data_IF_378595097468
#
_entry.id   IF_378595097468
#
_cell.length_a   1.000
_cell.length_b   1.000
_cell.length_c   1.000
_cell.angle_alpha   90.00
_cell.angle_beta   90.00
_cell.angle_gamma   90.00
#
_symmetry.space_group_name_H-M   'P 1'
#
loop_
_entity.id
_entity.type
_entity.pdbx_description
1 polymer ?
#
# COMPACT_ATOMS: atom_id res chain seq x y z
N UNK A 1 21.18 26.92 25.32
CA UNK A 1 20.81 27.03 24.06
C UNK A 1 20.04 26.37 23.22
N UNK A 2 19.20 25.83 22.71
CA UNK A 2 18.37 25.05 21.92
C UNK A 2 18.66 25.61 20.53
N UNK A 3 18.86 24.65 19.93
CA UNK A 3 18.55 25.06 18.47
C UNK A 3 16.97 25.08 17.80
N UNK A 4 17.33 26.34 17.28
CA UNK A 4 15.70 26.31 16.32
C UNK A 4 15.22 25.22 15.17
N UNK A 5 13.74 25.58 15.23
CA UNK A 5 13.01 24.73 15.28
C UNK A 5 12.73 24.92 13.02
N UNK A 6 13.51 25.86 12.45
CA UNK A 6 13.69 25.88 11.16
C UNK A 6 14.14 25.59 9.96
N UNK A 7 14.53 24.21 10.47
CA UNK A 7 15.77 23.15 9.82
C UNK A 7 14.81 22.28 9.07
N UNK A 8 13.84 21.85 9.76
CA UNK A 8 12.39 20.71 9.28
C UNK A 8 11.70 21.19 7.91
N UNK A 9 11.39 22.50 8.18
CA UNK A 9 10.15 22.98 6.93
C UNK A 9 10.84 23.04 5.43
N UNK A 10 12.30 23.40 5.29
CA UNK A 10 13.04 23.32 3.69
C UNK A 10 13.29 22.07 3.01
N UNK A 11 12.96 20.99 3.88
CA UNK A 11 13.30 19.68 3.62
C UNK A 11 12.12 18.80 2.77
N UNK A 12 11.03 19.61 3.22
CA UNK A 12 9.55 19.17 2.47
C UNK A 12 9.31 19.74 0.91
N UNK A 13 9.94 21.04 0.59
CA UNK A 13 9.52 21.49 -0.39
C UNK A 13 10.68 20.83 -1.78
N UNK A 14 11.69 20.36 -1.37
CA UNK A 14 12.33 20.44 -2.32
C UNK A 14 12.31 18.60 -2.71
N UNK A 15 10.98 17.82 -2.27
CA UNK A 15 10.86 16.57 -3.31
C UNK A 15 10.07 16.52 -3.98
N UNK A 16 9.06 17.78 -4.11
CA UNK A 16 8.34 17.85 -5.13
C UNK A 16 8.78 18.38 -6.62
N UNK A 17 10.23 18.62 -6.73
CA UNK A 17 10.51 19.33 -7.72
C UNK A 17 11.36 18.49 -8.71
N UNK A 18 11.59 17.47 -8.21
CA UNK A 18 12.19 16.59 -9.13
C UNK A 18 11.71 15.58 -10.39
N UNK A 19 10.27 15.74 -10.60
CA UNK A 19 10.06 15.33 -11.53
C UNK A 19 9.62 15.97 -13.05
N UNK A 20 10.02 16.75 -12.72
CA UNK A 20 9.56 17.84 -14.29
C UNK A 20 10.87 18.80 -14.53
N UNK A 21 11.99 17.92 -15.23
CA UNK A 21 12.56 17.73 -16.11
C UNK A 21 13.43 17.12 -17.09
N UNK A 22 12.29 16.93 -18.55
CA UNK A 22 12.83 16.81 -19.96
C UNK A 22 12.06 17.33 -21.03
N UNK A 23 12.73 18.58 -21.83
CA UNK A 23 12.12 19.20 -22.80
C UNK A 23 11.60 20.04 -22.84
N UNK A 24 12.35 21.10 -23.04
CA UNK A 24 12.11 22.59 -23.41
C UNK A 24 11.95 22.55 -25.00
N UNK A 25 10.44 22.66 -25.44
CA UNK A 25 10.67 23.43 -27.32
C UNK A 25 10.22 24.44 -27.09
N UNK A 26 10.33 26.11 -27.09
CA UNK A 26 9.98 27.17 -26.80
C UNK A 26 9.38 27.19 -28.48
N UNK A 27 8.00 27.70 -28.07
CA UNK A 27 7.00 28.89 -29.44
C UNK A 27 6.31 29.69 -28.72
N UNK A 28 6.34 31.19 -29.30
CA UNK A 28 5.84 32.33 -28.68
C UNK A 28 4.47 32.61 -29.47
N UNK A 29 3.70 32.81 -28.78
CA UNK A 29 2.40 33.54 -29.41
C UNK A 29 2.22 34.29 -28.62
N UNK A 30 1.56 35.41 -29.29
CA UNK A 30 1.18 36.64 -28.29
C UNK A 30 0.03 37.19 -27.36
N UNK A 31 -0.12 37.47 -26.40
CA UNK A 31 -1.09 37.51 -25.72
C UNK A 31 -2.04 38.52 -26.32
N UNK A 32 -3.44 38.86 -26.45
CA UNK A 32 -4.78 39.31 -26.81
C UNK A 32 -5.63 39.61 -25.88
N UNK A 33 -5.53 41.02 -25.26
CA UNK A 33 -6.18 41.72 -24.24
C UNK A 33 -8.02 41.95 -24.20
N UNK A 34 -8.79 41.15 -23.85
CA UNK A 34 -9.87 41.68 -23.36
C UNK A 34 -10.47 41.78 -22.24
N UNK A 35 -10.95 43.01 -22.22
CA UNK A 35 -11.54 43.72 -20.98
C UNK A 35 -13.21 43.22 -21.03
N UNK A 36 -13.54 42.73 -19.83
CA UNK A 36 -15.05 42.38 -19.65
C UNK A 36 -15.24 44.11 -18.46
N UNK A 37 -16.68 44.17 -18.78
CA UNK A 37 -17.41 45.21 -18.17
C UNK A 37 -18.13 44.81 -17.44
N UNK A 38 -18.78 45.03 -15.77
CA UNK A 38 -19.72 44.68 -15.20
C UNK A 38 -21.31 45.30 -15.51
N UNK A 39 -22.12 44.46 -15.12
CA UNK A 39 -23.43 44.94 -14.66
C UNK A 39 -24.57 44.59 -14.14
N UNK A 40 -25.37 44.48 -12.99
CA UNK A 40 -26.21 43.04 -12.65
C UNK A 40 -27.79 43.16 -13.20
N UNK A 41 -28.72 42.28 -13.41
CA UNK A 41 -29.92 42.43 -13.27
C UNK A 41 -30.32 41.30 -11.83
N UNK A 42 -31.18 41.59 -11.41
CA UNK A 42 -32.42 41.20 -10.59
C UNK A 42 -33.51 41.27 -10.82
N UNK A 43 -33.87 39.90 -10.64
CA UNK A 43 -35.27 39.64 -10.85
C UNK A 43 -35.99 38.63 -9.86
N UNK A 44 -36.59 38.82 -8.80
CA UNK A 44 -37.11 38.50 -8.07
C UNK A 44 -38.53 38.19 -8.66
N UNK A 45 -39.29 36.69 -8.49
CA UNK A 45 -40.38 36.55 -8.40
C UNK A 45 -40.91 35.37 -7.80
N UNK A 46 -42.14 35.91 -6.88
CA UNK A 46 -42.96 35.24 -5.82
C UNK A 46 -43.77 33.80 -6.40
N UNK A 47 -43.18 33.12 -4.89
CA UNK A 47 -44.01 31.90 -4.73
C UNK A 47 -45.12 31.94 -4.53
N UNK A 48 -46.07 31.00 -5.11
CA UNK A 48 -47.03 30.61 -4.89
C UNK A 48 -47.62 28.96 -5.19
N UNK A 49 -47.86 29.01 -3.66
CA UNK A 49 -48.59 27.05 -3.25
C UNK A 49 -49.96 26.74 -3.90
N UNK A 50 -50.06 25.44 -4.48
CA UNK A 50 -51.45 25.70 -4.23
C UNK A 50 -51.61 23.90 -3.13
N UNK A 51 -53.00 24.04 -2.35
CA UNK A 51 -53.64 23.32 -1.39
C UNK A 51 -52.96 21.79 -1.69
N UNK A 52 -52.95 20.92 -0.71
CA UNK A 52 -52.74 19.12 -0.45
C UNK A 52 -54.45 18.85 -0.43
N UNK A 53 -54.54 18.07 -1.34
CA UNK A 53 -55.76 17.14 -1.69
C UNK A 53 -55.22 15.46 -1.57
N UNK A 54 -55.36 14.78 0.05
CA UNK A 54 -55.47 13.42 -0.14
C UNK A 54 -56.17 13.00 -0.91
N UNK A 55 -56.50 11.82 -1.99
CA UNK A 55 -56.89 10.47 -1.39
C UNK A 55 -56.43 9.07 -1.82
N UNK A 56 -56.94 8.23 -1.01
CA UNK A 56 -57.20 6.57 -1.54
C UNK A 56 -55.65 5.89 -0.64
N UNK A 57 -55.94 5.00 -0.10
CA UNK A 57 -55.79 3.51 0.69
C UNK A 57 -55.79 2.66 -0.68
N UNK A 58 -54.50 2.54 -1.19
CA UNK A 58 -54.38 1.00 -2.20
C UNK A 58 -53.94 -0.23 -1.09
N UNK A 59 -53.87 -1.58 -1.37
CA UNK A 59 -54.04 -2.32 -0.02
C UNK A 59 -52.28 -2.71 -0.82
N UNK A 60 -51.94 -3.23 1.08
CA UNK A 60 -50.58 -3.20 0.52
C UNK A 60 -50.07 -4.66 0.52
N UNK A 61 -49.80 -4.88 -0.47
CA UNK A 61 -49.22 -6.06 -1.16
C UNK A 61 -47.73 -6.57 -0.31
N UNK A 62 -48.11 -7.76 0.45
CA UNK A 62 -46.75 -7.75 1.31
C UNK A 62 -45.79 -8.84 0.33
N UNK A 63 -44.60 -7.72 -0.01
CA UNK A 63 -43.55 -8.57 -0.71
C UNK A 63 -42.81 -9.07 0.19
N UNK A 64 -43.25 -10.04 0.82
CA UNK A 64 -41.98 -11.01 1.78
C UNK A 64 -40.96 -11.28 0.74
N UNK A 65 -40.00 -10.09 1.36
CA UNK A 65 -38.45 -9.87 1.27
C UNK A 65 -37.65 -11.27 1.71
N UNK A 66 -37.55 -11.56 0.32
CA UNK A 66 -36.36 -12.86 0.47
C UNK A 66 -34.92 -12.42 0.50
N UNK A 67 -34.64 -12.68 1.77
CA UNK A 67 -33.67 -12.13 2.36
C UNK A 67 -32.42 -13.05 1.44
N UNK A 68 -31.53 -12.65 0.25
CA UNK A 68 -30.44 -14.00 -0.34
C UNK A 68 -29.80 -14.08 0.97
N UNK A 69 -29.50 -15.35 1.24
CA UNK A 69 -28.33 -16.00 2.10
C UNK A 69 -27.60 -15.68 1.33
N UNK A 70 -26.56 -14.89 1.40
CA UNK A 70 -25.38 -14.91 0.53
C UNK A 70 -24.45 -16.10 1.47
N UNK A 71 -24.38 -16.85 0.57
CA UNK A 71 -23.49 -17.53 1.50
C UNK A 71 -21.90 -17.27 1.41
N UNK A 72 -21.54 -16.95 2.83
CA UNK A 72 -20.39 -16.75 3.20
C UNK A 72 -19.24 -17.81 2.50
N UNK A 73 -18.42 -17.26 0.85
CA UNK A 73 -17.81 -18.26 0.82
C UNK A 73 -17.16 -18.60 1.93
N UNK A 74 -16.37 -19.72 2.77
CA UNK A 74 -15.48 -20.01 3.44
C UNK A 74 -14.09 -18.88 3.73
N UNK A 75 -13.38 -17.91 3.77
CA UNK A 75 -12.25 -17.48 3.56
C UNK A 75 -11.44 -18.55 3.06
N UNK A 76 -10.52 -18.79 2.38
CA UNK A 76 -9.32 -19.96 2.29
C UNK A 76 -8.08 -19.52 3.38
N UNK A 77 -7.90 -20.85 4.37
CA UNK A 77 -7.74 -20.32 5.17
C UNK A 77 -5.83 -20.33 5.58
N UNK A 78 -5.24 -19.73 5.91
CA UNK A 78 -3.71 -19.39 6.26
C UNK A 78 -2.78 -20.57 6.27
N UNK A 79 -2.47 -21.01 5.40
CA UNK A 79 -1.17 -22.15 5.34
C UNK A 79 0.27 -21.53 6.09
N UNK A 80 0.34 -22.14 7.20
CA UNK A 80 1.40 -21.22 7.62
C UNK A 80 2.74 -22.75 7.21
N UNK A 81 2.23 -23.42 6.53
CA UNK A 81 3.34 -24.70 6.29
C UNK A 81 3.70 -24.07 4.47
N UNK A 82 3.37 -23.35 4.27
CA UNK A 82 3.34 -22.86 2.95
C UNK A 82 4.20 -21.65 3.06
N UNK A 83 4.63 -20.92 4.24
CA UNK A 83 5.31 -19.77 4.38
C UNK A 83 6.56 -20.78 5.07
N UNK A 84 7.81 -19.97 5.30
CA UNK A 84 8.97 -20.51 6.09
C UNK A 84 8.98 -19.64 7.13
N UNK A 85 9.65 -20.31 8.41
CA UNK A 85 9.39 -19.53 9.95
C UNK A 85 10.60 -18.65 9.49
N UNK A 86 10.38 -17.57 10.53
CA UNK A 86 11.57 -16.72 10.82
C UNK A 86 11.18 -16.19 12.38
N UNK A 87 12.56 -16.13 12.69
CA UNK A 87 12.95 -15.10 13.94
C UNK A 87 12.66 -14.00 14.34
N UNK A 88 11.73 -13.28 15.19
CA UNK A 88 11.52 -12.12 15.61
C UNK A 88 12.35 -11.21 16.13
N UNK A 89 13.12 -10.56 16.03
CA UNK A 89 14.15 -9.81 16.79
C UNK A 89 13.62 -8.48 17.71
N UNK A 90 14.04 -7.56 18.65
CA UNK A 90 13.54 -6.29 18.92
C UNK A 90 12.56 -6.68 20.14
N UNK A 91 12.30 -5.66 20.66
CA UNK A 91 12.47 -3.96 19.83
C UNK A 91 13.80 -3.59 19.94
N UNK A 92 14.11 -3.23 18.67
CA UNK A 92 15.61 -2.38 18.41
C UNK A 92 15.88 -1.15 19.10
N UNK A 93 16.26 -1.22 20.06
CA UNK A 93 16.65 -0.14 20.50
C UNK A 93 18.07 0.71 20.64
N UNK A 94 18.84 0.08 19.58
CA UNK A 94 20.76 0.33 19.01
C UNK A 94 20.50 1.83 18.04
N UNK A 95 21.52 2.16 18.20
CA UNK A 95 22.09 3.21 16.96
C UNK A 95 21.58 4.22 17.56
N UNK A 96 21.24 5.53 16.33
CA UNK A 96 21.16 6.70 16.86
C UNK A 96 19.62 6.93 17.56
N UNK A 97 19.01 6.31 17.53
CA UNK A 97 17.76 6.22 18.46
C UNK A 97 16.63 6.63 17.89
N UNK A 98 16.42 7.06 16.58
CA UNK A 98 15.83 7.10 15.81
C UNK A 98 14.77 6.13 14.65
N UNK A 99 14.03 5.88 14.44
CA UNK A 99 13.66 4.87 13.53
C UNK A 99 13.28 5.57 12.06
N UNK A 100 14.45 5.25 10.53
CA UNK A 100 14.71 5.74 9.61
C UNK A 100 13.45 4.81 9.08
N UNK A 101 12.61 6.35 8.23
CA UNK A 101 11.48 5.91 7.69
C UNK A 101 10.86 7.09 7.08
N UNK A 102 10.77 6.94 5.92
CA UNK A 102 9.85 8.54 5.19
C UNK A 102 8.29 8.19 5.80
N UNK A 103 8.24 9.18 6.12
CA UNK A 103 6.59 9.08 6.77
C UNK A 103 6.51 10.84 7.52
N UNK A 104 5.27 11.10 7.40
CA UNK A 104 4.85 12.30 8.17
C UNK A 104 5.45 12.21 9.89
N UNK A 105 6.03 12.74 10.13
CA UNK A 105 6.38 12.92 11.86
C UNK A 105 5.23 13.48 12.30
N UNK A 106 4.87 13.16 13.52
CA UNK A 106 3.90 13.61 14.62
C UNK A 106 4.18 12.59 15.52
N UNK A 107 3.78 13.21 16.74
CA UNK A 107 4.40 12.50 18.09
C UNK A 107 3.08 11.65 18.18
N UNK A 108 3.13 10.42 18.40
CA UNK A 108 2.22 9.01 17.78
C UNK A 108 1.74 9.13 19.56
N UNK A 109 2.10 9.43 20.61
CA UNK A 109 2.01 9.49 22.09
C UNK A 109 0.90 9.98 22.63
N UNK A 110 0.46 11.58 21.65
CA UNK A 110 -0.31 12.39 21.82
C UNK A 110 -1.92 12.19 21.33
N UNK A 111 -1.86 11.17 20.22
CA UNK A 111 -2.72 10.23 19.96
C UNK A 111 -3.27 8.59 20.67
N UNK A 112 -2.20 8.77 21.42
CA UNK A 112 -2.31 7.32 22.01
C UNK A 112 -1.91 5.94 21.78
N UNK A 113 -0.78 6.00 20.67
CA UNK A 113 -0.23 5.43 19.69
C UNK A 113 1.78 5.04 20.24
N UNK A 114 1.76 3.64 19.71
CA UNK A 114 3.13 3.65 20.13
C UNK A 114 3.93 3.30 18.85
N UNK A 115 5.11 3.47 18.71
CA UNK A 115 6.00 2.81 17.57
C UNK A 115 7.39 1.84 18.70
N UNK A 116 7.41 0.91 17.13
CA UNK A 116 8.40 -0.01 17.61
C UNK A 116 8.91 -0.88 16.59
N UNK A 117 10.24 -0.89 16.65
CA UNK A 117 10.80 -1.56 15.10
C UNK A 117 11.62 -3.24 16.11
N UNK A 118 11.05 -4.26 14.69
CA UNK A 118 12.02 -5.18 14.60
C UNK A 118 12.90 -6.00 13.43
N UNK A 119 13.78 -6.57 13.72
CA UNK A 119 13.86 -7.65 12.82
C UNK A 119 13.05 -8.90 12.64
N UNK A 120 13.29 -9.09 11.28
CA UNK A 120 12.65 -10.01 10.79
C UNK A 120 13.76 -11.08 10.26
N UNK A 121 14.33 -12.41 10.54
CA UNK A 121 15.55 -13.31 9.83
C UNK A 121 14.95 -14.57 9.70
N UNK A 122 15.36 -15.25 8.62
CA UNK A 122 14.70 -16.09 7.99
C UNK A 122 15.51 -16.70 6.32
N UNK A 123 14.85 -17.85 6.01
CA UNK A 123 15.42 -18.43 4.43
C UNK A 123 14.11 -17.98 3.63
N UNK A 124 14.47 -16.97 2.40
CA UNK A 124 13.00 -16.45 1.63
C UNK A 124 13.47 -17.37 0.32
N UNK A 125 12.65 -17.63 -0.33
CA UNK A 125 12.07 -18.58 -1.51
C UNK A 125 12.09 -16.81 -2.62
N UNK A 126 12.81 -17.62 -3.78
CA UNK A 126 12.52 -16.78 -4.57
C UNK A 126 11.73 -17.32 -5.59
N UNK A 127 11.10 -17.65 -6.90
CA UNK A 127 9.63 -17.66 -7.62
C UNK A 127 10.23 -18.18 -9.02
N UNK A 128 9.76 -19.13 -9.57
CA UNK A 128 9.40 -19.07 -11.13
C UNK A 128 8.67 -19.61 -11.93
N UNK A 129 8.09 -19.45 -12.87
CA UNK A 129 6.98 -20.12 -13.71
C UNK A 129 7.62 -21.00 -14.89
N UNK A 130 7.04 -22.10 -15.00
CA UNK A 130 7.06 -23.02 -16.08
C UNK A 130 6.56 -22.47 -17.70
N UNK A 131 5.31 -21.19 -17.30
CA UNK A 131 4.73 -21.20 -18.39
C UNK A 131 5.32 -19.60 -18.45
N UNK A 132 4.89 -18.45 -19.50
CA UNK A 132 5.04 -17.18 -19.54
C UNK A 132 3.81 -16.71 -18.66
N UNK A 133 3.76 -15.89 -18.13
CA UNK A 133 2.56 -15.07 -17.18
C UNK A 133 1.86 -14.34 -18.32
N UNK A 134 0.46 -14.69 -17.86
CA UNK A 134 -0.27 -14.33 -18.94
C UNK A 134 -1.02 -12.83 -18.53
N UNK A 135 -1.93 -12.05 -19.53
CA UNK A 135 -2.57 -10.81 -19.32
C UNK A 135 -3.83 -11.44 -17.69
N UNK A 136 -3.82 -12.32 -17.37
CA UNK A 136 -5.59 -12.72 -16.77
C UNK A 136 -5.12 -12.80 -15.14
N UNK A 137 -3.47 -12.67 -14.82
CA UNK A 137 -3.53 -12.64 -13.20
C UNK A 137 -3.59 -14.05 -12.70
N UNK A 138 -3.59 -14.87 -13.87
CA UNK A 138 -3.92 -16.64 -13.04
C UNK A 138 -2.72 -17.23 -13.10
N UNK A 139 -1.74 -17.02 -12.42
CA UNK A 139 -0.47 -17.17 -12.48
C UNK A 139 -0.13 -18.75 -11.78
N UNK A 140 0.63 -19.65 -12.07
CA UNK A 140 1.06 -20.65 -11.20
C UNK A 140 2.64 -20.54 -11.23
N UNK A 141 3.31 -20.36 -10.07
CA UNK A 141 4.60 -20.29 -9.75
C UNK A 141 4.87 -21.65 -8.61
N UNK A 142 6.64 -21.73 -8.48
CA UNK A 142 7.04 -22.48 -7.68
C UNK A 142 7.68 -22.05 -6.97
N UNK A 143 8.27 -22.30 -5.50
CA UNK A 143 9.75 -21.68 -4.45
C UNK A 143 10.75 -22.27 -5.61
N UNK A 144 12.01 -21.51 -5.73
CA UNK A 144 13.00 -22.16 -5.96
C UNK A 144 14.28 -21.67 -4.57
N UNK A 145 15.43 -21.88 -5.38
CA UNK A 145 16.70 -21.66 -4.05
C UNK A 145 16.25 -20.66 -3.17
N UNK A 146 16.21 -20.98 -2.06
CA UNK A 146 16.19 -20.03 -0.89
C UNK A 146 17.85 -19.17 -1.03
N UNK A 147 17.30 -18.25 -0.16
CA UNK A 147 18.33 -17.32 0.72
C UNK A 147 18.14 -16.74 1.82
N UNK A 148 19.04 -16.73 2.42
CA UNK A 148 18.90 -16.16 4.05
C UNK A 148 18.80 -14.39 3.93
N UNK A 149 17.86 -14.47 4.87
CA UNK A 149 17.63 -12.58 4.56
C UNK A 149 17.55 -11.85 6.19
N UNK A 150 17.81 -10.76 6.73
CA UNK A 150 17.01 -10.10 7.49
C UNK A 150 17.04 -8.71 7.24
N UNK A 151 15.59 -8.60 7.68
CA UNK A 151 14.88 -7.54 7.30
C UNK A 151 14.16 -6.46 8.41
N UNK A 152 13.38 -5.49 8.20
CA UNK A 152 13.07 -4.75 8.93
C UNK A 152 11.56 -4.74 9.09
N UNK A 153 11.32 -4.36 10.01
CA UNK A 153 9.53 -4.37 10.27
C UNK A 153 9.29 -2.74 11.24
N UNK A 154 8.87 -2.01 10.97
CA UNK A 154 8.34 -1.22 11.69
C UNK A 154 6.37 -1.40 12.48
N UNK A 155 6.06 -1.23 13.71
CA UNK A 155 4.93 -1.66 13.86
C UNK A 155 4.04 -0.41 14.79
N UNK A 156 3.13 0.48 14.75
CA UNK A 156 2.15 1.20 14.89
C UNK A 156 1.24 0.93 15.76
N UNK A 157 0.85 0.86 16.84
CA UNK A 157 -0.31 0.64 17.29
C UNK A 157 -1.11 1.50 18.23
N UNK A 158 -2.20 0.70 18.78
CA UNK A 158 -2.88 1.63 20.72
C UNK A 158 -2.18 1.47 21.56
N UNK A 159 -1.35 2.42 22.19
CA UNK A 159 -1.17 2.31 23.26
C UNK A 159 -1.64 1.17 24.57
N UNK A 160 -3.15 1.51 24.11
CA UNK A 160 -4.08 0.92 24.84
C UNK A 160 -5.18 -0.65 24.14
N UNK A 161 -4.83 -1.72 24.52
CA UNK A 161 -5.64 -2.62 23.93
C UNK A 161 -6.66 -2.58 24.02
N UNK A 162 -7.58 -1.81 24.80
CA UNK A 162 -8.94 -2.00 24.86
C UNK A 162 -9.71 -0.86 23.15
N UNK A 163 -8.74 -0.20 22.87
CA UNK A 163 -8.89 0.69 21.70
C UNK A 163 -8.55 -0.22 20.09
N UNK A 164 -7.38 -1.33 20.52
CA UNK A 164 -7.15 -2.01 19.42
C UNK A 164 -8.88 -3.21 18.62
N UNK A 165 -9.09 -2.57 17.57
CA UNK A 165 -10.31 -2.91 16.82
C UNK A 165 -9.94 -4.84 16.35
N UNK A 166 -9.06 -5.17 16.29
CA UNK A 166 -8.74 -6.67 15.58
C UNK A 166 -8.17 -6.47 14.11
N UNK A 167 -8.34 -5.34 13.47
CA UNK A 167 -7.30 -5.14 12.10
C UNK A 167 -5.90 -4.57 12.14
N UNK A 168 -5.39 -5.35 11.25
CA UNK A 168 -3.80 -4.98 11.24
C UNK A 168 -3.82 -4.63 9.50
N UNK A 169 -3.04 -3.53 9.30
CA UNK A 169 -2.37 -3.24 7.67
C UNK A 169 -1.10 -3.50 7.55
N UNK A 170 -0.76 -4.25 6.63
CA UNK A 170 0.77 -4.50 6.77
C UNK A 170 0.91 -4.06 5.19
N UNK A 171 1.86 -2.98 5.32
CA UNK A 171 2.29 -1.84 4.15
C UNK A 171 3.73 -2.59 3.79
N UNK A 172 3.61 -3.08 2.41
CA UNK A 172 4.88 -2.61 1.50
C UNK A 172 5.10 -1.36 1.25
N UNK A 173 6.44 -1.67 1.97
CA UNK A 173 7.17 0.13 2.23
C UNK A 173 7.73 0.08 0.64
N UNK A 174 7.21 1.81 0.45
CA UNK A 174 7.27 2.26 -1.11
C UNK A 174 9.38 2.59 -1.03
N UNK A 175 9.67 2.38 -1.86
CA UNK A 175 11.15 2.64 -1.96
C UNK A 175 11.50 3.20 -3.74
N UNK A 176 10.74 3.98 -4.03
CA UNK A 176 10.75 5.15 -5.24
C UNK A 176 11.61 5.88 -5.23
N UNK A 177 11.81 6.13 -3.65
CA UNK A 177 12.58 7.55 -3.23
C UNK A 177 14.56 6.97 -3.16
N UNK A 178 14.40 5.61 -3.36
CA UNK A 178 15.65 4.86 -2.97
C UNK A 178 15.77 4.69 -1.38
N UNK A 179 14.93 5.23 -0.50
CA UNK A 179 14.85 4.30 1.02
C UNK A 179 13.22 4.29 0.65
N UNK A 180 12.96 3.79 2.56
CA UNK A 180 11.89 3.31 2.54
C UNK A 180 10.85 4.56 3.02
N UNK A 181 9.67 4.29 2.39
CA UNK A 181 8.54 5.72 2.72
C UNK A 181 7.22 4.92 3.02
N UNK A 182 6.28 5.26 3.58
CA UNK A 182 4.91 4.84 3.98
C UNK A 182 4.01 5.28 3.48
N UNK A 183 3.86 5.61 2.37
CA UNK A 183 2.50 6.80 1.73
C UNK A 183 1.16 6.06 1.84
N UNK A 184 0.72 4.58 2.16
CA UNK A 184 -0.46 4.81 2.77
C UNK A 184 -0.68 4.90 4.34
N UNK A 185 0.35 4.88 4.96
CA UNK A 185 0.13 5.45 6.56
C UNK A 185 0.11 6.84 6.20
N UNK A 186 0.81 7.81 5.62
CA UNK A 186 0.56 8.79 5.83
C UNK A 186 -0.40 9.51 5.31
N UNK A 187 -1.02 8.66 4.17
CA UNK A 187 -2.66 8.92 4.14
C UNK A 187 -3.60 8.50 4.99
N UNK A 188 -3.55 7.62 5.22
CA UNK A 188 -4.33 7.41 5.77
C UNK A 188 -4.31 6.69 7.51
N UNK A 189 -3.16 7.42 8.20
CA UNK A 189 -3.25 7.40 9.86
C UNK A 189 -4.09 7.90 10.58
N UNK A 190 -4.95 9.10 10.37
CA UNK A 190 -6.08 9.37 10.54
C UNK A 190 -7.12 8.70 11.01
N UNK A 191 -7.17 7.71 9.97
CA UNK A 191 -8.43 6.78 10.16
C UNK A 191 -8.24 5.66 10.99
N UNK A 192 -6.69 5.23 10.28
CA UNK A 192 -6.46 3.93 11.25
C UNK A 192 -6.52 4.05 12.49
N UNK A 193 -5.77 5.33 12.99
CA UNK A 193 -6.10 5.44 14.51
C UNK A 193 -6.98 5.83 14.96
N UNK A 194 -8.19 6.32 14.61
CA UNK A 194 -9.52 6.70 14.99
C UNK A 194 -10.06 5.41 15.36
N UNK A 195 -9.99 4.84 14.35
CA UNK A 195 -10.43 3.48 14.20
C UNK A 195 -10.18 1.86 14.54
N UNK A 196 -8.57 2.33 15.08
CA UNK A 196 -7.76 1.69 16.45
C UNK A 196 -7.56 -0.01 15.98
N UNK A 197 -6.62 0.65 14.48
CA UNK A 197 -5.87 -0.40 13.46
C UNK A 197 -4.53 -0.42 14.24
N UNK A 198 -3.95 -1.56 13.96
CA UNK A 198 -2.13 -1.50 13.91
C UNK A 198 -1.86 -1.40 12.63
N UNK A 199 -0.60 -0.73 12.49
CA UNK A 199 -0.04 -0.77 11.26
C UNK A 199 1.17 -1.29 11.12
N UNK A 200 2.15 -1.87 10.30
CA UNK A 200 3.09 -2.41 10.25
C UNK A 200 3.52 -2.42 8.49
N UNK A 201 4.78 -1.63 8.99
CA UNK A 201 5.57 -1.09 7.60
C UNK A 201 6.66 -2.33 7.43
N UNK A 202 6.84 -3.03 6.11
CA UNK A 202 7.67 -4.02 6.11
C UNK A 202 9.01 -3.27 4.68
N UNK A 203 10.16 -3.55 5.27
CA UNK A 203 11.07 -3.41 4.55
C UNK A 203 11.86 -4.42 3.49
N UNK A 204 10.08 -4.55 2.21
CA UNK A 204 10.50 -5.78 1.69
C UNK A 204 11.50 -6.06 0.56
N UNK A 205 12.33 -4.59 0.16
CA UNK A 205 12.94 -4.54 -0.70
C UNK A 205 14.60 -3.80 -0.43
N UNK A 206 15.57 -4.38 -1.94
CA UNK A 206 16.66 -4.46 -1.22
C UNK A 206 17.31 -3.06 -0.99
N UNK A 207 16.66 -2.19 -2.13
CA UNK A 207 16.95 -0.50 -1.89
C UNK A 207 16.61 0.29 -0.82
N UNK A 208 15.46 -0.10 -0.05
CA UNK A 208 14.83 0.38 1.22
C UNK A 208 16.44 0.38 2.45
N UNK A 209 17.03 -1.06 2.09
CA UNK A 209 17.81 -1.43 3.15
C UNK A 209 19.06 -0.97 2.45
N UNK A 210 19.92 -1.32 1.16
CA UNK A 210 21.00 -1.06 0.74
C UNK A 210 21.12 0.17 0.02
N UNK A 211 20.33 0.51 -0.56
CA UNK A 211 20.53 1.94 -1.24
C UNK A 211 20.33 1.93 -2.40
N UNK A 212 20.30 2.68 -3.04
CA UNK A 212 20.26 2.52 -4.74
C UNK A 212 19.55 3.56 -5.31
N UNK A 213 19.45 4.38 -6.51
CA UNK A 213 18.89 4.96 -7.68
C UNK A 213 19.96 6.56 -7.14
N UNK A 214 19.35 7.75 -6.37
CA UNK A 214 20.20 9.02 -6.52
C UNK A 214 21.05 8.81 -5.20
N UNK A 215 21.80 10.02 -5.32
CA UNK A 215 22.80 10.68 -4.05
C UNK A 215 21.55 10.87 -2.72
N UNK A 216 20.20 11.06 -2.70
CA UNK A 216 19.56 11.49 -1.53
C UNK A 216 19.14 10.14 -0.97
N UNK A 217 18.35 9.55 -1.87
CA UNK A 217 18.01 7.94 -1.44
C UNK A 217 18.70 7.07 -0.87
N UNK A 218 20.74 7.20 -1.79
CA UNK A 218 21.63 6.21 -1.00
C UNK A 218 21.81 6.65 0.51
N UNK A 219 21.80 8.06 1.23
CA UNK A 219 21.94 8.39 2.57
C UNK A 219 20.63 7.64 3.83
N UNK A 220 19.60 8.01 2.87
CA UNK A 220 18.43 7.88 3.53
C UNK A 220 18.39 6.23 3.54
N UNK A 221 19.21 5.02 2.94
CA UNK A 221 18.67 3.72 3.07
C UNK A 221 18.91 3.41 4.58
N UNK A 222 18.43 2.63 4.84
CA UNK A 222 18.96 2.08 6.07
C UNK A 222 20.04 2.00 6.84
N UNK A 223 20.97 1.32 5.95
CA UNK A 223 22.51 1.12 6.42
C UNK A 223 23.73 1.81 6.46
N UNK A 224 23.00 3.01 5.62
CA UNK A 224 23.72 4.31 5.34
C UNK A 224 23.42 5.64 6.74
N UNK A 225 21.63 5.42 6.48
CA UNK A 225 21.68 6.22 7.66
C UNK A 225 21.78 6.21 9.37
N UNK A 226 21.70 4.77 9.42
CA UNK A 226 22.56 4.31 10.86
C UNK A 226 23.15 2.45 11.20
N UNK A 227 24.10 2.89 10.46
CA UNK A 227 25.14 1.55 10.66
C UNK A 227 25.12 0.87 11.86
N UNK A 228 25.13 1.38 12.76
CA UNK A 228 25.11 0.76 14.19
C UNK A 228 23.69 0.35 14.56
N UNK A 229 22.92 0.68 14.17
CA UNK A 229 21.26 -0.18 14.30
C UNK A 229 21.09 -0.91 12.64
N UNK A 230 21.84 -0.95 11.62
CA UNK A 230 20.98 -1.33 10.33
C UNK A 230 22.11 -2.19 9.92
N UNK A 231 22.81 -2.07 10.22
CA UNK A 231 24.47 -3.51 9.99
C UNK A 231 23.72 -4.26 10.01
N UNK A 232 23.34 -5.34 10.96
CA UNK A 232 22.99 -6.82 10.78
C UNK A 232 22.23 -7.10 9.86
N UNK A 233 21.33 -6.41 8.80
CA UNK A 233 20.39 -6.33 7.86
C UNK A 233 21.03 -6.99 6.32
N UNK A 234 20.01 -7.54 6.01
CA UNK A 234 20.61 -8.43 4.65
C UNK A 234 19.88 -8.40 4.20
N UNK A 235 19.49 -8.23 2.66
CA UNK A 235 18.34 -8.78 1.35
C UNK A 235 19.68 -9.23 0.48
N UNK A 236 18.85 -10.35 -0.10
CA UNK A 236 19.80 -11.46 -1.26
C UNK A 236 19.42 -10.90 -2.55
N UNK A 237 18.49 -9.71 -2.92
CA UNK A 237 17.79 -8.73 -3.44
C UNK A 237 15.92 -9.28 -4.05
N UNK A 238 15.81 -8.78 -4.94
CA UNK A 238 14.17 -8.44 -5.03
C UNK A 238 13.50 -9.48 -5.08
N UNK A 239 13.81 -10.96 -5.92
CA UNK A 239 13.86 -11.77 -6.67
C UNK A 239 12.71 -12.17 -5.28
N UNK A 240 13.60 -12.08 -3.89
CA UNK A 240 13.03 -12.56 -2.86
C UNK A 240 12.11 -11.91 -2.07
N UNK A 241 11.78 -10.66 -2.57
CA UNK A 241 10.90 -9.54 -1.49
C UNK A 241 9.53 -10.11 -1.24
N UNK A 242 8.55 -10.90 -2.39
CA UNK A 242 7.41 -11.65 -2.28
C UNK A 242 7.45 -12.76 -0.97
N UNK A 243 8.50 -12.90 -0.88
CA UNK A 243 8.69 -14.24 0.53
C UNK A 243 8.64 -13.92 1.46
N UNK A 244 9.38 -12.48 1.46
CA UNK A 244 9.97 -12.02 3.18
C UNK A 244 8.69 -11.39 3.70
N UNK A 245 7.97 -10.77 2.54
CA UNK A 245 6.47 -9.97 2.74
C UNK A 245 5.41 -11.31 3.21
N UNK A 246 5.65 -12.04 2.19
CA UNK A 246 4.69 -13.26 3.07
C UNK A 246 4.95 -13.76 4.51
N UNK A 247 6.44 -14.00 4.93
CA UNK A 247 6.66 -14.11 6.31
C UNK A 247 6.66 -13.04 7.13
N UNK A 248 6.66 -11.60 6.81
CA UNK A 248 6.10 -11.13 8.08
C UNK A 248 4.51 -10.90 8.14
N UNK A 249 4.11 -11.41 7.09
CA UNK A 249 2.23 -11.20 7.26
C UNK A 249 2.22 -12.44 8.20
N UNK A 250 3.06 -13.68 7.96
CA UNK A 250 2.73 -14.87 8.83
C UNK A 250 3.33 -14.51 10.26
N UNK A 251 4.19 -13.38 10.38
CA UNK A 251 5.07 -13.40 11.54
C UNK A 251 3.64 -12.69 12.55
N UNK A 252 2.87 -11.58 11.62
CA UNK A 252 2.02 -10.72 12.21
C UNK A 252 0.88 -11.40 12.81
N UNK A 253 0.55 -12.88 11.69
CA UNK A 253 -0.57 -13.99 12.73
C UNK A 253 0.23 -14.81 14.01
N UNK A 254 1.51 -14.84 13.90
CA UNK A 254 1.59 -16.41 14.51
C UNK A 254 2.06 -16.02 15.82
N UNK A 255 3.07 -14.54 15.30
CA UNK A 255 3.76 -13.87 16.75
C UNK A 255 3.37 -12.66 16.69
N UNK A 256 2.39 -12.58 16.90
CA UNK A 256 1.58 -11.02 17.29
C UNK A 256 1.74 -10.68 19.00
N UNK A 257 2.16 -11.70 20.19
CA UNK A 257 2.07 -11.41 21.47
C UNK A 257 4.06 -10.66 21.31
N UNK A 258 4.71 -11.15 20.62
CA UNK A 258 5.83 -10.21 21.08
C UNK A 258 5.84 -9.03 19.70
N UNK A 259 5.16 -9.30 18.61
CA UNK A 259 5.54 -8.31 17.55
C UNK A 259 4.46 -7.01 17.45
N UNK A 260 2.83 -7.44 18.42
CA UNK A 260 1.62 -6.34 18.39
C UNK A 260 1.84 -6.18 19.43
N UNK A 261 2.54 -6.26 20.51
CA UNK A 261 2.53 -6.02 21.98
C UNK A 261 1.44 -6.78 23.00
N UNK A 262 0.82 -7.95 22.40
CA UNK A 262 -0.06 -8.99 22.54
C UNK A 262 -1.30 -8.78 21.99
N UNK A 263 -1.84 -7.69 21.38
CA UNK A 263 -2.67 -7.26 20.16
C UNK A 263 -3.06 -8.44 19.47
N UNK A 264 -3.93 -9.10 19.44
CA UNK A 264 -4.01 -10.52 18.59
C UNK A 264 -5.22 -9.88 17.42
N UNK A 265 -4.57 -10.12 16.17
CA UNK A 265 -5.11 -9.74 15.07
C UNK A 265 -6.15 -10.61 14.64
N UNK A 266 -7.53 -10.13 14.02
CA UNK A 266 -8.82 -11.00 13.66
C UNK A 266 -8.42 -10.93 11.60
N UNK A 267 -8.01 -9.51 11.40
CA UNK A 267 -7.90 -9.40 10.28
C UNK A 267 -6.68 -8.85 9.80
N UNK A 268 -6.02 -9.19 9.04
CA UNK A 268 -4.71 -9.05 8.04
C UNK A 268 -4.59 -8.54 6.95
N UNK A 269 -4.79 -7.12 6.59
CA UNK A 269 -4.80 -6.89 5.20
C UNK A 269 -3.58 -6.52 4.70
N UNK A 270 -3.29 -6.57 3.58
CA UNK A 270 -2.11 -6.19 2.74
C UNK A 270 -2.20 -4.74 1.98
N UNK A 271 -1.30 -3.64 2.44
CA UNK A 271 -1.33 -2.74 1.35
C UNK A 271 -0.40 -1.80 0.60
N UNK A 272 -0.26 -1.76 -0.22
CA UNK A 272 0.67 -0.64 -0.98
C UNK A 272 0.26 0.12 -1.69
N UNK A 273 1.02 1.02 -1.99
CA UNK A 273 0.72 2.07 -3.06
C UNK A 273 2.16 2.51 -3.98
N UNK A 274 1.55 2.71 -5.28
CA UNK A 274 2.39 3.09 -6.60
C UNK A 274 3.29 2.15 -6.65
N UNK A 275 4.86 2.06 -6.74
CA UNK A 275 5.62 1.21 -6.68
C UNK A 275 5.21 -0.40 -6.27
N UNK A 276 4.51 -0.04 -5.04
CA UNK A 276 4.69 -1.67 -4.04
C UNK A 276 3.37 -1.71 -4.60
N UNK A 277 2.22 -1.34 -5.16
CA UNK A 277 1.00 -1.51 -5.45
C UNK A 277 1.38 -2.42 -6.71
N UNK A 278 2.62 -1.87 -7.50
CA UNK A 278 2.70 -2.86 -8.59
C UNK A 278 3.48 -4.07 -8.28
N UNK A 279 4.32 -4.32 -7.05
CA UNK A 279 4.44 -5.76 -6.24
C UNK A 279 3.56 -6.24 -5.89
N UNK A 280 2.59 -5.48 -4.83
CA UNK A 280 1.30 -6.20 -4.52
C UNK A 280 0.21 -6.72 -5.41
N UNK A 281 0.23 -6.12 -6.54
CA UNK A 281 -0.51 -6.83 -8.06
C UNK A 281 0.04 -8.14 -8.21
N UNK A 282 1.82 -7.79 -8.26
CA UNK A 282 2.17 -9.81 -8.68
C UNK A 282 2.05 -10.79 -7.37
N UNK A 283 1.80 -10.07 -6.52
CA UNK A 283 1.79 -11.19 -5.13
C UNK A 283 0.58 -11.53 -5.20
N UNK A 284 -0.59 -10.67 -5.18
CA UNK A 284 -1.83 -11.04 -5.52
C UNK A 284 -2.18 -12.17 -6.31
N UNK A 285 -1.59 -11.92 -7.43
CA UNK A 285 -1.70 -13.30 -8.87
C UNK A 285 -0.60 -14.31 -8.70
N UNK A 286 0.54 -13.77 -8.57
CA UNK A 286 1.35 -14.94 -8.33
C UNK A 286 1.45 -16.11 -6.68
N UNK A 287 1.63 -15.26 -5.94
CA UNK A 287 1.78 -15.90 -4.63
C UNK A 287 0.88 -16.19 -3.58
N UNK A 288 -0.04 -14.89 -3.22
CA UNK A 288 -1.63 -14.87 -2.62
C UNK A 288 -1.80 -16.80 -2.79
N UNK A 289 -2.20 -17.29 -3.87
CA UNK A 289 -2.48 -18.32 -3.65
C UNK A 289 -1.93 -19.61 -3.01
N UNK A 290 -0.52 -19.52 -3.14
CA UNK A 290 -0.01 -20.37 -2.30
C UNK A 290 -0.15 -20.10 -0.53
N UNK A 291 0.13 -18.77 -0.44
CA UNK A 291 0.37 -18.99 1.32
C UNK A 291 -1.09 -18.48 1.70
N UNK A 292 -2.11 -17.70 1.37
CA UNK A 292 -3.43 -17.33 1.94
C UNK A 292 -2.69 -16.59 3.18
N UNK A 293 -1.74 -16.04 2.60
CA UNK A 293 -1.55 -14.82 4.67
C UNK A 293 -2.32 -13.89 4.76
N UNK A 294 -2.94 -13.27 3.98
CA UNK A 294 -3.94 -11.85 4.04
C UNK A 294 -5.71 -12.29 3.80
N UNK A 295 -6.09 -11.54 4.81
CA UNK A 295 -7.42 -11.98 4.34
C UNK A 295 -8.21 -11.04 2.78
N UNK A 296 -7.30 -10.01 2.74
CA UNK A 296 -7.73 -8.88 1.99
C UNK A 296 -6.11 -8.18 1.39
N UNK A 297 -6.69 -7.24 0.22
CA UNK A 297 -5.61 -6.31 -0.61
C UNK A 297 -6.29 -5.28 -0.89
N UNK A 298 -5.32 -4.27 0.11
CA UNK A 298 -5.55 -2.57 -0.80
C UNK A 298 -4.78 -2.18 -1.88
N UNK A 299 -4.77 -2.02 -2.79
CA UNK A 299 -3.83 -1.94 -3.98
C UNK A 299 -3.80 -0.64 -4.29
N UNK A 300 -3.45 0.28 -4.09
CA UNK A 300 -3.40 1.59 -4.23
C UNK A 300 -2.32 2.39 -5.07
N UNK A 301 -2.87 3.01 -6.12
CA UNK A 301 -2.26 3.79 -7.61
C UNK A 301 -1.53 3.11 -8.06
N UNK A 302 -1.72 1.93 -8.31
CA UNK A 302 -1.50 0.77 -9.54
C UNK A 302 -1.26 1.34 -10.86
N UNK A 303 0.09 0.69 -11.80
CA UNK A 303 -0.10 1.56 -13.14
C UNK A 303 -0.88 0.01 -13.52
N UNK A 304 -0.81 -0.37 -14.98
CA UNK A 304 -1.68 -1.26 -16.30
C UNK A 304 -0.79 -2.50 -15.78
N UNK A 305 0.38 -2.69 -15.29
CA UNK A 305 1.72 -3.37 -14.81
C UNK A 305 1.98 -3.45 -13.61
N UNK A 306 2.54 -5.32 -13.44
CA UNK A 306 2.08 -5.43 -12.65
C UNK A 306 4.05 -5.73 -12.36
N UNK A 307 4.65 -5.56 -10.71
CA UNK A 307 5.95 -5.75 -10.74
C UNK A 307 6.70 -7.18 -11.88
N UNK A 308 7.91 -7.10 -12.29
CA UNK A 308 8.32 -8.63 -12.69
C UNK A 308 8.25 -9.70 -11.55
N UNK A 309 8.04 -10.55 -11.46
CA UNK A 309 8.07 -12.04 -10.54
C UNK A 309 9.38 -12.15 -10.26
N UNK A 310 10.60 -12.03 -10.78
CA UNK A 310 11.67 -12.49 -10.28
C UNK A 310 13.06 -11.24 -11.28
N UNK A 311 14.18 -10.63 -10.79
CA UNK A 311 14.80 -10.01 -11.55
C UNK A 311 16.12 -10.74 -10.92
N UNK A 312 17.45 -9.00 -11.21
CA UNK A 312 18.27 -9.73 -10.89
C UNK A 312 18.51 -10.14 -8.71
N UNK A 313 19.15 -10.71 -8.46
CA UNK A 313 20.38 -11.42 -8.93
C UNK A 313 19.88 -12.73 -9.99
N UNK A 314 18.76 -13.11 -9.99
CA UNK A 314 17.86 -14.01 -10.45
C UNK A 314 17.55 -13.65 -12.02
N UNK A 315 17.35 -14.68 -13.29
CA UNK A 315 16.69 -14.38 -14.18
C UNK A 315 15.56 -13.53 -14.48
N UNK A 316 15.21 -12.78 -15.19
CA UNK A 316 14.24 -11.40 -15.32
C UNK A 316 13.02 -12.26 -15.54
N UNK A 317 11.75 -12.43 -14.64
CA UNK A 317 10.31 -12.89 -15.15
C UNK A 317 9.65 -11.67 -15.42
N UNK A 318 9.45 -10.90 -16.68
CA UNK A 318 8.38 -9.66 -16.46
C UNK A 318 7.19 -10.08 -16.07
N UNK A 319 6.19 -9.13 -15.88
CA UNK A 319 4.61 -8.92 -15.51
C UNK A 319 4.37 -8.70 -17.60
N UNK A 320 2.72 -9.28 -17.50
CA UNK A 320 2.55 -8.89 -18.51
C UNK A 320 2.05 -7.14 -19.17
N UNK A 321 2.04 -7.18 -20.07
CA UNK A 321 1.42 -5.78 -20.60
C UNK A 321 0.27 -5.59 -20.99
N UNK A 322 -1.19 -5.69 -20.77
CA UNK A 322 -1.52 -5.48 -19.20
C UNK A 322 -1.52 -6.54 -18.31
N UNK A 323 -1.25 -6.18 -16.84
CA UNK A 323 -1.59 -7.44 -16.04
C UNK A 323 -2.97 -6.82 -14.97
N UNK A 324 -3.58 -8.09 -15.20
CA UNK A 324 -5.58 -8.23 -14.70
C UNK A 324 -4.68 -8.19 -13.49
N UNK A 325 -5.67 -7.98 -12.29
CA UNK A 325 -6.06 -9.33 -10.90
C UNK A 325 -6.78 -10.26 -11.01
N UNK A 326 -6.57 -11.03 -10.81
CA UNK A 326 -7.26 -12.59 -10.24
C UNK A 326 -8.29 -12.34 -9.36
N UNK A 327 -9.15 -13.01 -10.36
CA UNK A 327 -10.41 -13.19 -9.26
C UNK A 327 -10.89 -14.12 -8.64
N UNK A 328 -9.87 -15.28 -8.59
CA UNK A 328 -10.16 -16.38 -7.82
C UNK A 328 -9.58 -16.70 -6.51
N UNK A 329 -9.64 -15.67 -5.76
CA UNK A 329 -8.39 -16.12 -4.81
C UNK A 329 -9.41 -16.07 -2.85
N UNK A 330 -10.76 -15.72 -3.35
CA UNK A 330 -11.69 -16.24 -2.22
C UNK A 330 -11.58 -15.06 -1.16
N UNK A 331 -10.79 -14.31 -1.09
CA UNK A 331 -10.42 -12.91 -0.40
C UNK A 331 -10.14 -11.10 -1.07
N UNK A 332 -11.12 -10.02 -0.60
CA UNK A 332 -11.05 -9.01 -1.46
C UNK A 332 -9.94 -8.10 -1.52
N UNK A 333 -9.89 -7.72 -3.04
CA UNK A 333 -8.73 -7.35 -3.49
C UNK A 333 -9.52 -5.77 -3.66
N UNK A 334 -9.45 -4.67 -3.44
CA UNK A 334 -9.42 -3.41 -3.87
C UNK A 334 -8.53 -2.46 -4.53
N UNK A 335 -8.69 -1.75 -5.68
CA UNK A 335 -8.16 -1.09 -5.99
C UNK A 335 -8.19 0.52 -5.98
N UNK A 336 -7.63 1.15 -5.89
CA UNK A 336 -7.80 2.34 -5.41
C UNK A 336 -7.15 3.59 -6.42
N UNK A 337 -7.70 4.16 -7.70
CA UNK A 337 -6.64 4.27 -8.17
C UNK A 337 -7.69 6.53 -8.20
N UNK A 338 -6.00 7.18 -8.48
CA UNK A 338 -6.21 8.05 -8.63
C UNK A 338 -6.84 8.72 -10.18
N UNK A 339 -7.07 10.03 -10.75
CA UNK A 339 -7.71 9.89 -12.12
C UNK A 339 -5.59 10.09 -13.29
N UNK A 340 -4.96 10.45 -12.62
CA UNK A 340 -3.41 10.63 -13.14
C UNK A 340 -2.98 9.20 -13.48
N UNK A 341 -3.11 7.91 -12.39
CA UNK A 341 -3.25 6.80 -12.64
C UNK A 341 -3.67 5.96 -14.10
N UNK A 342 -5.07 6.63 -14.20
CA UNK A 342 -5.83 6.19 -15.34
C UNK A 342 -4.90 6.51 -16.56
N UNK A 343 -4.41 7.58 -17.17
CA UNK A 343 -4.11 8.43 -18.14
C UNK A 343 -3.02 8.41 -18.27
N UNK A 344 -1.77 8.44 -17.11
CA UNK A 344 -0.54 8.86 -17.33
C UNK A 344 0.26 7.78 -18.26
N UNK A 345 1.17 8.69 -18.97
CA UNK A 345 1.99 7.76 -19.70
C UNK A 345 2.42 6.37 -19.38
N UNK A 346 3.26 6.90 -17.77
CA UNK A 346 3.71 5.74 -17.24
C UNK A 346 3.29 4.82 -16.16
N UNK A 347 1.77 4.87 -16.03
CA UNK A 347 0.57 4.31 -15.40
C UNK A 347 -0.29 3.65 -16.08
N UNK A 348 -0.61 4.58 -16.81
CA UNK A 348 -1.45 3.93 -18.24
C UNK A 348 -3.05 3.20 -17.25
N UNK A 349 -3.28 3.10 -16.05
CA UNK A 349 -4.26 2.09 -15.79
C UNK A 349 -5.66 1.54 -16.50
N UNK A 350 -5.69 2.69 -17.14
CA UNK A 350 -6.97 1.98 -18.52
C UNK A 350 -7.39 0.96 -19.32
N UNK A 351 -5.89 0.41 -19.00
CA UNK A 351 -5.41 -0.81 -20.35
C UNK A 351 -5.70 -1.79 -19.21
N UNK A 352 -5.46 -2.21 -17.73
CA UNK A 352 -5.44 -3.09 -17.32
C UNK A 352 -7.08 -2.95 -16.06
N UNK A 353 -7.89 -2.07 -17.02
CA UNK A 353 -9.27 -2.35 -16.34
C UNK A 353 -10.22 -3.72 -16.93
N UNK A 354 -10.72 -3.93 -15.21
CA UNK A 354 -11.49 -4.94 -15.53
C UNK A 354 -12.65 -4.60 -15.15
N UNK A 355 -13.99 -5.66 -15.06
CA UNK A 355 -15.66 -5.67 -14.72
C UNK A 355 -15.14 -5.95 -12.89
N UNK A 356 -15.87 -5.47 -11.79
CA UNK A 356 -15.75 -5.60 -10.52
C UNK A 356 -16.59 -7.43 -10.69
N UNK A 357 -16.49 -7.71 -9.34
CA UNK A 357 -16.76 -9.02 -9.38
C UNK A 357 -16.68 -9.27 -7.62
N UNK A 358 -16.95 -10.61 -7.12
CA UNK A 358 -17.29 -11.10 -5.59
C UNK A 358 -16.45 -10.53 -5.16
N UNK A 359 -14.75 -10.51 -5.28
CA UNK A 359 -13.81 -10.34 -4.94
C UNK A 359 -13.45 -9.22 -5.21
N UNK A 360 -12.89 -8.43 -6.77
CA UNK A 360 -12.42 -7.22 -6.93
C UNK A 360 -13.32 -6.21 -6.85
N UNK A 361 -12.70 -5.45 -6.59
CA UNK A 361 -13.18 -3.86 -6.47
C UNK A 361 -12.32 -2.46 -7.16
N UNK A 362 -12.64 -1.97 -7.80
CA UNK A 362 -12.06 -0.38 -8.54
C UNK A 362 -12.61 0.26 -8.09
N UNK A 363 -11.65 1.12 -7.43
CA UNK A 363 -12.37 2.77 -7.03
C UNK A 363 -11.42 3.90 -8.04
N UNK A 364 -11.90 4.31 -9.17
CA UNK A 364 -11.22 5.42 -10.24
C UNK A 364 -12.26 6.96 -9.32
N UNK A 365 -11.08 7.56 -8.31
CA UNK A 365 -11.35 9.16 -7.78
C UNK A 365 -10.90 10.02 -8.53
N UNK A 366 -12.23 10.80 -9.28
CA UNK A 366 -11.62 11.92 -10.79
C UNK A 366 -11.27 12.91 -9.70
N UNK A 367 -10.24 13.75 -10.18
CA UNK A 367 -10.25 15.13 -9.59
C UNK A 367 -8.94 15.15 -8.86
N UNK A 368 -8.25 13.63 -8.93
CA UNK A 368 -7.29 13.32 -7.87
C UNK A 368 -6.00 13.02 -8.65
N UNK A 369 -4.98 12.83 -8.41
CA UNK A 369 -3.33 12.61 -8.47
C UNK A 369 -2.29 12.22 -8.03
N UNK A 370 -2.10 11.28 -8.71
CA UNK A 370 -0.75 10.30 -7.74
C UNK A 370 0.18 11.01 -6.97
N UNK A 371 0.19 10.52 -6.11
CA UNK A 371 0.92 11.29 -5.29
C UNK A 371 2.92 10.80 -4.95
#
# INVERSE_FOLDING_TARGET
MRPSSLTAALFVAALCTACASSSSSSSTVPAASAVLTSSPATTSLAATSPAATSPATSPATSLASANPQTTIALQPEFRADAVGTVTVSGPITSGKGAIVLGAGGFDLSTVGYTQDEYFLSGSASAYTSAAPLTSTGRWTVTPTSPADYTTRIVVRGPKDPATFNGNVAVEWLNVSAGFDNSPDWSYAHVEMIRAGWVWVGVSAQAVGILGGGNSLGAALALKAADPDRYGPLVHPGDSYSYDIFSQAGAAVRTQWQQLLGGLQPRHVVAIGESQSAFRLSTYVDAIAPITNVFDGYLVHSRGAVGAALSQAPLADIPAPDPTLVRTDLGVPVLNVLSETDLLGKGLGYTRARQPDTASVRTWEIPGTAHA
#
